data_IF_920056981621
#
_entry.id   IF_920056981621
#
_cell.length_a   1.000
_cell.length_b   1.000
_cell.length_c   1.000
_cell.angle_alpha   90.00
_cell.angle_beta   90.00
_cell.angle_gamma   90.00
#
_symmetry.space_group_name_H-M   'P 1'
#
loop_
_entity.id
_entity.type
_entity.pdbx_description
1 polymer ?
#
# COMPACT_ATOMS: atom_id res chain seq x y z
N UNK A 1 14.94 13.54 9.54
CA UNK A 1 14.41 13.38 8.57
C UNK A 1 15.01 13.04 7.16
N UNK A 2 15.14 12.62 6.17
CA UNK A 2 15.70 12.38 5.17
C UNK A 2 14.79 12.13 3.60
N UNK A 3 15.16 12.33 2.65
CA UNK A 3 14.40 11.71 1.57
C UNK A 3 15.17 10.76 0.46
N UNK A 4 15.02 10.01 0.16
CA UNK A 4 15.24 9.04 -0.78
C UNK A 4 15.18 9.37 -2.31
N UNK A 5 15.89 9.77 -2.80
CA UNK A 5 15.88 10.37 -4.38
C UNK A 5 16.44 9.70 -5.04
N UNK A 6 16.31 9.20 -6.62
CA UNK A 6 17.22 9.23 -7.78
C UNK A 6 17.00 9.93 -8.44
N UNK A 7 18.01 9.98 -9.41
CA UNK A 7 17.99 11.11 -10.45
C UNK A 7 17.58 9.77 -11.61
N UNK A 8 16.73 10.78 -12.77
CA UNK A 8 15.48 10.43 -13.64
C UNK A 8 15.98 11.10 -14.99
N UNK A 9 15.76 10.85 -16.19
CA UNK A 9 15.51 10.63 -17.49
C UNK A 9 14.93 11.83 -17.61
N UNK A 10 14.91 13.29 -18.10
CA UNK A 10 13.90 14.01 -18.36
C UNK A 10 13.39 13.73 -19.59
N UNK A 11 13.37 12.76 -20.69
CA UNK A 11 12.84 12.40 -21.83
C UNK A 11 11.57 11.27 -21.26
N UNK A 12 12.03 10.42 -20.37
CA UNK A 12 10.78 9.28 -19.60
C UNK A 12 10.26 10.04 -18.38
N UNK A 13 10.46 11.22 -17.79
CA UNK A 13 9.76 11.69 -16.63
C UNK A 13 9.18 13.21 -16.56
N UNK A 14 9.09 13.42 -17.98
CA UNK A 14 8.59 14.90 -18.62
C UNK A 14 7.61 15.03 -17.68
N UNK A 15 7.14 16.38 -16.73
CA UNK A 15 5.90 16.63 -16.47
C UNK A 15 4.86 16.58 -17.22
N UNK A 16 4.70 17.25 -18.56
CA UNK A 16 3.69 16.94 -19.27
C UNK A 16 3.34 15.17 -19.74
N UNK A 17 4.50 14.45 -19.62
CA UNK A 17 4.23 13.36 -20.54
C UNK A 17 3.85 12.21 -19.43
N UNK A 18 4.33 12.41 -17.83
CA UNK A 18 4.24 11.54 -17.15
C UNK A 18 2.52 11.49 -16.74
N UNK A 19 1.49 12.26 -16.63
CA UNK A 19 0.18 11.99 -16.43
C UNK A 19 -0.18 10.66 -17.48
N UNK A 20 0.08 11.17 -18.58
CA UNK A 20 -0.44 9.79 -19.62
C UNK A 20 0.25 8.64 -19.54
N UNK A 21 1.72 8.52 -18.97
CA UNK A 21 2.71 7.33 -19.01
C UNK A 21 2.01 6.70 -17.54
N UNK A 22 1.46 7.16 -16.68
CA UNK A 22 0.70 6.22 -15.39
C UNK A 22 -0.20 5.79 -15.97
N UNK A 23 -0.97 6.03 -16.91
CA UNK A 23 -1.89 5.37 -17.00
C UNK A 23 -1.98 4.32 -18.19
N UNK A 24 -0.75 4.22 -18.75
CA UNK A 24 0.08 2.99 -19.31
C UNK A 24 0.43 1.64 -18.26
N UNK A 25 -0.45 0.91 -18.22
CA UNK A 25 -0.25 0.14 -17.71
C UNK A 25 1.21 -0.78 -17.54
N UNK A 26 1.78 -1.19 -19.09
CA UNK A 26 3.10 -1.73 -19.61
C UNK A 26 4.26 -1.17 -18.94
N UNK A 27 3.84 0.33 -19.15
CA UNK A 27 5.08 1.55 -18.82
C UNK A 27 5.18 1.42 -17.28
N UNK A 28 3.82 1.42 -16.97
CA UNK A 28 4.26 1.04 -14.75
C UNK A 28 4.72 -0.02 -14.90
N UNK A 29 4.30 -1.15 -15.08
CA UNK A 29 4.79 -2.70 -14.57
C UNK A 29 6.32 -2.56 -14.71
N UNK A 30 6.31 -2.35 -15.85
CA UNK A 30 8.31 -2.02 -16.37
C UNK A 30 8.78 -1.06 -15.10
N UNK A 31 8.52 -0.43 -14.72
CA UNK A 31 9.22 0.94 -13.54
C UNK A 31 8.59 0.76 -11.93
N UNK A 32 7.61 0.71 -12.02
CA UNK A 32 7.25 0.23 -10.13
C UNK A 32 8.32 -0.82 -9.69
N UNK A 33 8.26 -1.74 -10.02
CA UNK A 33 9.54 -2.76 -9.20
C UNK A 33 10.49 -2.18 -9.13
N UNK A 34 11.77 -0.78 -9.90
CA UNK A 34 12.14 -0.34 -8.87
C UNK A 34 12.25 0.61 -7.77
N UNK A 35 11.23 1.71 -7.55
CA UNK A 35 10.68 2.08 -6.93
C UNK A 35 10.12 1.32 -5.51
N UNK A 36 9.63 -0.03 -5.77
CA UNK A 36 8.78 -0.74 -4.68
C UNK A 36 10.15 -1.30 -3.86
N UNK A 37 11.12 -1.68 -4.71
CA UNK A 37 12.31 -2.28 -4.23
C UNK A 37 13.29 -1.62 -3.01
N UNK A 38 13.19 -0.17 -4.02
CA UNK A 38 13.82 0.89 -3.06
C UNK A 38 13.14 1.09 -1.31
N UNK A 39 11.88 1.49 -1.43
CA UNK A 39 11.04 1.30 -0.21
C UNK A 39 11.25 -0.04 0.22
N UNK A 40 10.89 -1.04 -0.27
CA UNK A 40 10.93 -2.47 0.63
C UNK A 40 12.86 -2.45 1.22
N UNK A 41 13.36 -2.23 0.57
CA UNK A 41 14.93 -1.86 1.40
C UNK A 41 14.78 -1.37 2.41
N UNK A 42 14.49 0.11 2.42
CA UNK A 42 14.59 0.96 3.50
C UNK A 42 13.73 0.56 4.09
N UNK A 43 12.50 0.08 4.48
CA UNK A 43 11.58 -0.22 5.26
C UNK A 43 12.14 -1.22 6.37
N UNK A 44 12.99 -2.68 5.83
CA UNK A 44 13.52 -2.94 6.23
C UNK A 44 14.32 -2.64 7.47
N UNK A 45 15.10 -1.23 7.09
CA UNK A 45 16.39 -0.72 8.29
C UNK A 45 15.44 0.46 8.99
N UNK A 46 14.39 1.45 8.68
CA UNK A 46 14.09 1.98 9.15
C UNK A 46 12.67 2.25 9.02
N UNK A 47 11.83 3.43 9.32
CA UNK A 47 10.26 4.02 9.01
C UNK A 47 10.13 4.52 7.70
N UNK A 48 9.06 4.34 6.85
CA UNK A 48 9.29 5.10 5.57
C UNK A 48 7.91 6.06 5.21
N UNK A 49 7.68 6.99 4.93
CA UNK A 49 6.66 7.25 4.79
C UNK A 49 6.51 7.65 3.03
N UNK A 50 5.78 6.50 2.09
CA UNK A 50 6.38 6.53 0.50
C UNK A 50 5.15 7.56 0.16
N UNK A 51 6.56 8.06 -0.93
CA UNK A 51 5.37 8.97 -1.93
C UNK A 51 4.95 8.27 -2.90
N UNK A 52 3.99 8.80 -3.73
CA UNK A 52 3.72 8.36 -4.53
C UNK A 52 4.39 7.67 -6.01
N UNK A 53 4.51 6.73 -6.27
CA UNK A 53 5.23 6.43 -7.71
C UNK A 53 5.36 7.68 -8.98
N UNK A 54 6.10 7.75 -9.13
CA UNK A 54 6.39 9.11 -10.53
C UNK A 54 5.89 10.24 -9.69
N UNK A 55 6.35 10.73 -8.49
CA UNK A 55 7.01 12.05 -8.19
C UNK A 55 7.52 12.24 -8.19
N UNK A 56 8.17 13.22 -9.14
CA UNK A 56 9.44 13.79 -9.69
C UNK A 56 9.32 15.57 -9.43
N UNK A 57 10.44 16.32 -8.92
CA UNK A 57 10.92 16.96 -8.90
C UNK A 57 12.23 17.40 -9.23
N UNK A 58 12.33 18.68 -9.68
CA UNK A 58 12.76 19.56 -10.91
C UNK A 58 14.56 19.67 -10.27
N UNK A 59 14.76 19.52 -8.82
CA UNK A 59 15.96 19.47 -8.49
C UNK A 59 15.93 19.31 -7.25
N UNK A 60 17.44 19.05 -6.37
CA UNK A 60 17.42 18.96 -4.98
C UNK A 60 17.25 19.89 -4.18
N UNK A 61 16.92 21.19 -4.20
CA UNK A 61 16.61 22.39 -3.52
C UNK A 61 15.27 22.54 -3.56
N UNK A 62 13.97 22.04 -4.80
CA UNK A 62 12.94 21.81 -4.36
C UNK A 62 12.39 20.20 -3.53
N UNK A 63 13.10 19.58 -3.28
CA UNK A 63 13.12 18.41 -2.93
C UNK A 63 13.22 18.64 -0.97
N UNK A 64 14.42 19.55 -1.01
CA UNK A 64 14.42 20.20 0.75
C UNK A 64 13.52 21.36 0.92
N UNK A 65 13.17 22.23 -0.22
CA UNK A 65 11.88 23.19 0.65
C UNK A 65 10.66 22.05 0.71
N UNK A 66 10.67 21.41 -0.13
CA UNK A 66 9.05 20.25 0.25
C UNK A 66 9.16 19.54 1.53
N UNK A 67 10.38 18.89 1.90
CA UNK A 67 10.56 18.51 3.21
C UNK A 67 10.57 19.61 4.18
N UNK A 68 11.00 20.96 4.24
CA UNK A 68 10.96 21.72 5.05
C UNK A 68 9.45 22.35 5.22
N UNK A 69 8.59 22.58 4.41
CA UNK A 69 7.15 23.34 3.88
C UNK A 69 6.61 21.91 4.71
N UNK A 70 6.56 20.54 4.79
CA UNK A 70 5.82 19.72 5.03
C UNK A 70 6.51 18.86 7.00
N UNK A 71 7.73 19.10 6.88
CA UNK A 71 8.07 18.81 8.11
C UNK A 71 7.26 18.29 9.35
N UNK A 72 6.20 19.06 10.05
CA UNK A 72 5.39 18.46 10.99
C UNK A 72 4.53 17.20 10.61
N UNK A 73 3.83 17.28 9.10
CA UNK A 73 2.96 16.72 8.16
C UNK A 73 3.64 14.85 8.08
N UNK A 74 5.46 15.05 7.84
CA UNK A 74 5.89 14.07 7.27
C UNK A 74 6.52 13.40 8.71
N UNK A 75 6.66 14.68 9.82
CA UNK A 75 7.58 13.41 11.19
C UNK A 75 6.23 12.67 11.99
N UNK A 76 4.99 13.51 11.90
CA UNK A 76 3.95 13.02 12.31
C UNK A 76 3.13 11.14 11.49
N UNK A 77 3.41 11.19 10.24
CA UNK A 77 3.25 9.93 9.59
C UNK A 77 4.46 9.38 9.63
N UNK A 78 5.69 9.88 9.90
CA UNK A 78 6.81 8.76 10.45
C UNK A 78 6.25 7.82 11.90
N UNK A 79 6.00 9.11 12.30
CA UNK A 79 5.42 8.17 13.94
C UNK A 79 4.46 7.63 13.84
N UNK A 80 3.57 8.21 13.15
CA UNK A 80 1.98 6.83 12.79
C UNK A 80 2.77 5.65 11.91
N UNK A 81 3.49 5.40 11.56
CA UNK A 81 4.03 4.33 10.64
C UNK A 81 4.96 3.48 11.25
N UNK A 82 5.15 4.27 12.61
CA UNK A 82 6.80 3.54 13.02
C UNK A 82 6.49 2.34 13.94
N UNK A 83 7.39 1.23 13.53
CA UNK A 83 7.76 -0.01 13.97
C UNK A 83 5.78 -0.65 13.12
N UNK A 84 5.51 -0.37 11.95
CA UNK A 84 4.41 -1.08 11.09
C UNK A 84 4.57 -1.30 10.04
N UNK A 85 3.76 -2.11 9.74
CA UNK A 85 3.69 -3.18 8.38
C UNK A 85 2.52 -3.29 8.00
N UNK A 86 2.29 -3.14 6.25
CA UNK A 86 1.13 -3.52 5.95
C UNK A 86 0.92 -5.15 5.46
N UNK A 87 -0.33 -5.35 5.80
CA UNK A 87 -0.53 -6.69 4.82
C UNK A 87 -1.92 -6.76 4.03
N UNK A 88 -1.97 -6.92 3.16
CA UNK A 88 -3.13 -7.47 2.16
C UNK A 88 -3.93 -8.61 2.27
N UNK A 89 -4.97 -8.69 2.66
CA UNK A 89 -6.19 -9.69 3.10
C UNK A 89 -6.91 -9.53 1.90
N UNK A 90 -7.41 -10.87 1.29
CA UNK A 90 -8.17 -10.97 -0.07
C UNK A 90 -9.07 -11.69 0.62
N UNK A 91 -10.46 -12.02 0.18
CA UNK A 91 -11.60 -12.92 0.30
C UNK A 91 -11.95 -13.01 -1.02
N UNK A 92 -12.10 -14.28 -1.50
CA UNK A 92 -12.86 -14.87 -2.36
C UNK A 92 -13.72 -15.87 -2.44
N UNK A 93 -14.69 -16.30 -3.52
CA UNK A 93 -15.66 -17.01 -3.39
C UNK A 93 -14.91 -18.06 -4.01
N UNK A 94 -14.86 -19.50 -3.76
CA UNK A 94 -14.15 -21.17 -3.68
C UNK A 94 -15.75 -21.45 -5.00
N UNK A 95 -16.29 -21.22 -5.98
CA UNK A 95 -17.25 -21.87 -6.82
C UNK A 95 -18.66 -20.88 -6.10
N UNK A 96 -19.67 -21.42 -7.04
CA UNK A 96 -21.26 -20.71 -6.91
C UNK A 96 -22.18 -20.81 -5.51
N UNK A 97 -21.32 -21.65 -4.34
CA UNK A 97 -21.93 -22.13 -3.38
C UNK A 97 -21.73 -21.67 -2.35
N UNK A 98 -20.44 -20.47 -2.22
CA UNK A 98 -19.39 -20.08 -1.24
C UNK A 98 -20.94 -19.72 -0.15
N UNK A 99 -20.33 -19.83 1.11
CA UNK A 99 -21.06 -19.14 1.86
C UNK A 99 -20.36 -17.81 2.47
N UNK A 100 -21.18 -16.71 2.48
CA UNK A 100 -20.60 -15.29 2.18
C UNK A 100 -20.97 -14.79 3.66
N UNK A 101 -21.57 -15.74 4.51
CA UNK A 101 -21.75 -15.20 6.10
C UNK A 101 -20.63 -14.84 6.66
N UNK A 102 -20.11 -13.90 7.72
CA UNK A 102 -18.91 -14.04 8.53
C UNK A 102 -17.72 -13.04 7.99
N UNK A 103 -17.76 -12.38 6.89
CA UNK A 103 -17.04 -11.62 5.81
C UNK A 103 -16.79 -10.62 6.95
N UNK A 104 -17.53 -10.07 7.89
CA UNK A 104 -17.47 -9.15 8.64
C UNK A 104 -16.87 -9.45 10.09
N UNK A 105 -17.07 -10.44 10.46
CA UNK A 105 -16.36 -11.36 11.40
C UNK A 105 -15.07 -11.66 11.19
N UNK A 106 -14.70 -12.06 10.06
CA UNK A 106 -13.32 -12.44 9.47
C UNK A 106 -12.66 -10.92 9.89
N UNK A 107 -13.31 -10.13 9.34
CA UNK A 107 -12.72 -8.57 9.41
C UNK A 107 -12.44 -8.21 10.85
N UNK A 108 -13.49 -8.72 11.83
CA UNK A 108 -13.51 -7.64 13.24
C UNK A 108 -12.09 -8.84 13.78
N UNK A 109 -12.22 -9.74 13.57
CA UNK A 109 -10.96 -10.90 13.98
C UNK A 109 -9.50 -10.22 13.34
N UNK A 110 -9.58 -10.15 12.37
CA UNK A 110 -7.84 -9.59 11.93
C UNK A 110 -7.65 -8.07 12.72
N UNK A 111 -8.48 -7.12 12.64
CA UNK A 111 -8.78 -5.95 13.69
C UNK A 111 -8.32 -5.87 14.95
N UNK A 112 -8.37 -6.77 15.50
CA UNK A 112 -7.75 -7.25 16.58
C UNK A 112 -6.34 -7.33 16.73
N UNK A 113 -5.31 -7.21 15.77
CA UNK A 113 -4.32 -7.19 15.51
C UNK A 113 -3.53 -6.76 14.40
N UNK A 114 -4.47 -5.21 14.29
CA UNK A 114 -4.07 -4.48 13.53
C UNK A 114 -4.35 -3.12 14.12
N UNK A 115 -3.61 -2.33 13.91
CA UNK A 115 -3.33 -0.85 14.35
C UNK A 115 -4.29 0.19 13.09
N UNK A 116 -4.60 -0.48 12.60
CA UNK A 116 -5.87 0.33 11.08
C UNK A 116 -5.99 -0.41 10.25
N UNK A 117 -7.25 -0.72 9.16
CA UNK A 117 -7.89 -1.16 8.04
C UNK A 117 -8.11 0.20 7.51
N UNK A 118 -8.12 -0.43 6.06
CA UNK A 118 -8.57 -0.04 5.19
C UNK A 118 -9.48 -0.37 3.81
N UNK A 119 -10.25 -0.54 3.58
CA UNK A 119 -10.59 -1.22 2.08
C UNK A 119 -10.11 -0.86 1.11
N UNK A 120 -9.71 -1.80 -0.07
CA UNK A 120 -8.85 -1.46 -0.89
C UNK A 120 -9.81 -1.65 -2.13
N UNK A 121 -9.76 -0.59 -2.97
CA UNK A 121 -10.09 -0.91 -4.12
C UNK A 121 -9.25 -1.61 -5.06
N UNK A 122 -9.42 -2.58 -5.29
CA UNK A 122 -8.72 -3.71 -6.68
C UNK A 122 -9.31 -3.69 -7.41
N UNK A 123 -9.18 -3.05 -8.89
CA UNK A 123 -9.15 -3.79 -10.12
C UNK A 123 -9.40 -4.97 -10.48
N UNK A 124 -10.65 -5.46 -9.83
CA UNK A 124 -11.03 -7.11 -9.74
C UNK A 124 -10.78 -7.36 -11.26
N UNK A 125 -9.70 -8.62 -11.37
CA UNK A 125 -10.16 -9.72 -12.76
C UNK A 125 -11.14 -10.08 -12.73
N UNK A 126 -11.96 -10.34 -11.78
CA UNK A 126 -13.59 -11.08 -11.60
C UNK A 126 -14.02 -10.27 -10.26
N UNK A 127 -14.76 -9.33 -10.69
CA UNK A 127 -15.51 -8.56 -9.30
C UNK A 127 -16.56 -9.79 -8.94
N UNK A 128 -16.88 -10.62 -9.31
CA UNK A 128 -18.15 -11.46 -8.78
C UNK A 128 -17.55 -12.60 -7.98
N UNK A 129 -15.98 -12.65 -7.53
CA UNK A 129 -15.48 -13.68 -7.17
C UNK A 129 -15.03 -13.20 -5.79
N UNK A 130 -14.23 -11.57 -5.92
CA UNK A 130 -13.79 -11.21 -5.05
C UNK A 130 -14.88 -10.53 -3.79
N UNK A 131 -14.71 -10.82 -3.19
CA UNK A 131 -16.10 -10.36 -1.68
C UNK A 131 -15.36 -9.28 -0.85
N UNK A 132 -14.35 -9.46 -0.47
CA UNK A 132 -13.01 -8.33 0.40
C UNK A 132 -11.86 -8.67 -0.14
N UNK A 133 -11.50 -7.19 0.62
CA UNK A 133 -10.36 -6.60 0.24
C UNK A 133 -9.91 -5.64 0.99
N UNK A 134 -8.57 -6.11 1.83
CA UNK A 134 -8.35 -4.95 2.86
C UNK A 134 -7.19 -4.64 3.09
N UNK A 135 -6.22 -3.70 3.12
CA UNK A 135 -5.24 -3.41 3.88
C UNK A 135 -5.07 -2.86 5.09
N UNK A 136 -4.43 -3.53 5.66
CA UNK A 136 -4.36 -3.82 7.70
C UNK A 136 -2.62 -3.34 7.79
N UNK A 137 -2.70 -2.89 8.97
CA UNK A 137 -1.58 -1.66 9.26
C UNK A 137 -1.28 -2.60 10.49
N UNK A 138 -0.15 -3.67 10.74
CA UNK A 138 0.13 -4.43 11.96
C UNK A 138 1.39 -3.87 12.18
N UNK A 139 1.48 -3.63 13.81
CA UNK A 139 2.78 -3.70 14.42
C UNK A 139 3.67 -4.74 14.18
N UNK A 140 5.08 -4.87 14.31
CA UNK A 140 6.11 -5.82 14.29
C UNK A 140 6.05 -6.72 14.67
N UNK A 141 5.86 -6.27 16.34
CA UNK A 141 5.84 -7.29 17.31
C UNK A 141 4.56 -7.96 17.62
N UNK A 142 3.32 -7.29 17.02
CA UNK A 142 1.95 -8.43 16.84
C UNK A 142 2.16 -9.10 15.27
N UNK A 143 3.16 -9.03 14.45
CA UNK A 143 3.14 -9.98 13.06
C UNK A 143 2.80 -11.32 13.71
N UNK A 144 3.47 -12.06 14.14
CA UNK A 144 2.95 -13.46 14.64
C UNK A 144 1.90 -13.72 14.81
N UNK A 145 1.02 -13.25 15.53
CA UNK A 145 -0.38 -13.04 16.36
C UNK A 145 -0.96 -13.02 15.32
N UNK A 146 -0.78 -12.02 14.32
CA UNK A 146 -1.94 -11.74 12.88
C UNK A 146 -1.83 -12.75 12.33
N UNK A 147 -0.53 -13.12 11.65
CA UNK A 147 -0.23 -14.03 10.72
C UNK A 147 -0.86 -15.91 11.30
N UNK A 148 -0.88 -16.09 12.67
CA UNK A 148 -1.25 -17.38 12.85
C UNK A 148 -3.05 -16.88 13.01
N UNK A 149 -3.39 -15.57 13.15
CA UNK A 149 -4.94 -15.31 12.89
C UNK A 149 -5.62 -15.55 11.57
N UNK A 150 -5.01 -15.01 10.59
CA UNK A 150 -5.24 -14.90 9.70
C UNK A 150 -4.75 -16.73 8.64
N UNK A 151 -3.96 -17.37 9.14
CA UNK A 151 -3.94 -18.38 9.17
C UNK A 151 -4.96 -19.75 9.27
N UNK A 152 -5.55 -19.02 10.25
CA UNK A 152 -6.75 -20.29 11.08
C UNK A 152 -8.23 -19.65 10.00
N UNK A 153 -8.36 -18.59 9.89
CA UNK A 153 -9.19 -18.16 8.96
C UNK A 153 -9.33 -18.45 8.05
N UNK A 154 -8.06 -18.42 7.67
CA UNK A 154 -8.03 -19.19 5.79
C UNK A 154 -7.94 -20.45 5.66
N UNK A 155 -8.24 -21.54 6.68
CA UNK A 155 -8.70 -22.62 7.02
C UNK A 155 -9.80 -22.87 7.45
N UNK A 156 -10.42 -21.96 7.98
CA UNK A 156 -11.48 -21.92 8.24
C UNK A 156 -12.68 -21.56 6.76
N UNK A 157 -11.58 -20.61 6.43
CA UNK A 157 -12.55 -20.24 4.75
C UNK A 157 -12.75 -21.52 4.27
N UNK A 158 -11.87 -22.14 3.74
CA UNK A 158 -11.74 -23.30 2.73
C UNK A 158 -13.33 -24.04 3.15
N UNK A 159 -13.76 -24.37 4.34
CA UNK A 159 -14.37 -25.51 4.89
C UNK A 159 -15.63 -24.65 4.45
N UNK A 160 -15.88 -23.45 4.12
CA UNK A 160 -16.91 -22.56 3.68
C UNK A 160 -16.71 -21.96 2.26
N UNK A 161 -16.05 -22.77 1.45
CA UNK A 161 -15.69 -22.58 0.00
C UNK A 161 -15.30 -21.46 -0.13
N UNK A 162 -14.44 -20.60 0.59
CA UNK A 162 -13.81 -19.40 0.67
C UNK A 162 -12.31 -19.38 0.28
N UNK A 163 -12.18 -18.44 -0.11
CA UNK A 163 -10.44 -18.24 -0.31
C UNK A 163 -10.37 -16.95 0.34
N UNK A 164 -9.12 -17.09 1.43
CA UNK A 164 -8.46 -16.03 1.89
C UNK A 164 -7.19 -16.11 1.90
N UNK A 165 -6.22 -14.91 1.46
CA UNK A 165 -4.86 -14.53 0.92
C UNK A 165 -4.72 -13.41 1.82
N UNK A 166 -3.08 -13.83 2.24
CA UNK A 166 -2.68 -12.83 3.09
C UNK A 166 -1.40 -12.42 2.60
N UNK A 167 -1.14 -11.38 2.09
CA UNK A 167 0.25 -11.20 1.29
C UNK A 167 1.00 -9.86 2.09
N UNK A 168 2.31 -10.03 2.25
CA UNK A 168 3.49 -8.82 2.76
C UNK A 168 4.39 -9.71 3.96
N UNK A 169 5.13 -8.74 4.70
CA UNK A 169 5.17 -7.29 4.82
C UNK A 169 5.11 -6.45 3.54
N UNK A 170 4.31 -5.41 3.41
CA UNK A 170 4.05 -4.56 2.02
C UNK A 170 4.73 -2.96 2.83
N UNK A 171 5.20 -1.97 1.96
CA UNK A 171 5.40 -0.70 2.21
C UNK A 171 4.19 -0.16 2.76
N UNK A 172 3.64 0.57 3.77
CA UNK A 172 2.66 1.02 4.54
C UNK A 172 1.75 1.95 3.26
N UNK A 173 1.68 1.91 2.13
CA UNK A 173 1.51 3.12 1.07
C UNK A 173 -0.07 3.50 1.11
N UNK A 174 -0.89 2.33 1.93
CA UNK A 174 -2.12 2.32 1.70
C UNK A 174 -2.67 3.59 3.05
N UNK A 175 -1.83 3.54 3.81
CA UNK A 175 -1.68 4.33 5.18
C UNK A 175 -1.22 5.41 5.26
N UNK A 176 -0.19 5.86 4.49
CA UNK A 176 0.67 7.14 4.08
C UNK A 176 -0.18 8.00 3.61
N UNK A 177 0.19 9.44 4.22
CA UNK A 177 -1.05 10.47 3.19
C UNK A 177 0.77 11.48 3.44
N UNK A 178 1.57 11.11 2.36
CA UNK A 178 2.58 12.21 1.91
C UNK A 178 2.00 13.80 1.08
N UNK A 179 2.58 14.80 2.22
CA UNK A 179 1.60 16.02 1.10
C UNK A 179 1.87 15.82 -0.44
N UNK A 180 0.71 16.52 -1.13
CA UNK A 180 1.35 16.58 -2.71
C UNK A 180 2.44 17.61 -2.62
N UNK A 181 3.52 17.08 -3.59
CA UNK A 181 4.41 18.14 -4.65
C UNK A 181 4.54 18.32 -5.60
N UNK A 182 3.97 19.40 -5.27
CA UNK A 182 3.98 20.88 -6.56
C UNK A 182 2.27 20.76 -6.48
N UNK A 183 1.86 21.42 -8.20
CA UNK A 183 0.54 20.93 -9.13
C UNK A 183 0.55 19.46 -9.10
N UNK A 184 -0.28 19.00 -8.60
CA UNK A 184 -0.57 17.08 -8.43
C UNK A 184 -0.69 16.93 -9.93
N UNK A 185 -0.11 16.67 -10.53
CA UNK A 185 -0.08 15.51 -11.95
C UNK A 185 -0.68 14.93 -11.77
N UNK A 186 -1.56 13.72 -10.26
CA UNK A 186 -1.40 12.83 -10.36
C UNK A 186 -3.04 12.59 -9.16
N UNK A 187 -4.07 13.13 -9.36
CA UNK A 187 -5.08 12.47 -8.57
C UNK A 187 -5.40 11.11 -9.27
N UNK A 188 -5.21 10.56 -8.35
CA UNK A 188 -5.80 8.75 -8.38
C UNK A 188 -7.16 8.94 -9.01
N UNK A 189 -7.58 8.24 -9.83
CA UNK A 189 -9.14 7.87 -10.15
C UNK A 189 -9.94 7.54 -9.31
N UNK A 190 -11.13 7.97 -9.23
CA UNK A 190 -11.71 7.40 -7.77
C UNK A 190 -12.10 5.76 -7.88
#
# INVERSE_FOLDING_TARGET
MAAIVSRVPDEEYDPERTPQRVMDRLWVEQRSPAHERVLSTVLRQTTVVPVAFCTVLESEEQVTQYLETHVDTLEAQLDMLRDRQEYWVDVERDGRRAKVDGVNEMRGRLCQWADGIMDRRVAAWNPRKRLASWSLLVKRDQRLKFLNEAGKLSSECRKGKLLLDCSGPWTPASFAIAPPVGPTLISRPA
#
